data_IF_553979378873
#
_entry.id   IF_553979378873
#
_cell.length_a   1.000
_cell.length_b   1.000
_cell.length_c   1.000
_cell.angle_alpha   90.00
_cell.angle_beta   90.00
_cell.angle_gamma   90.00
#
_symmetry.space_group_name_H-M   'P 1'
#
loop_
_entity.id
_entity.type
_entity.pdbx_description
1 polymer ?
#
# COMPACT_ATOMS: atom_id res chain seq x y z
N UNK A 1 -27.28 -35.22 -38.17
CA UNK A 1 -27.89 -35.04 -36.98
C UNK A 1 -27.39 -35.49 -35.64
N UNK A 2 -26.73 -34.66 -34.68
CA UNK A 2 -26.67 -34.93 -33.38
C UNK A 2 -25.32 -35.62 -32.80
N UNK A 3 -24.45 -35.07 -31.48
CA UNK A 3 -23.74 -35.06 -31.14
C UNK A 3 -22.73 -36.14 -31.10
N UNK A 4 -21.10 -35.73 -30.63
CA UNK A 4 -20.41 -35.49 -29.61
C UNK A 4 -19.11 -35.30 -29.78
N UNK A 5 -18.43 -34.78 -28.82
CA UNK A 5 -17.69 -34.38 -27.89
C UNK A 5 -16.06 -34.76 -28.28
N UNK A 6 -15.47 -33.69 -28.76
CA UNK A 6 -14.38 -33.01 -27.34
C UNK A 6 -12.92 -33.53 -27.50
N UNK A 7 -11.74 -33.51 -28.11
CA UNK A 7 -10.75 -33.06 -27.74
C UNK A 7 -9.74 -32.02 -28.19
N UNK A 8 -10.25 -30.80 -26.88
CA UNK A 8 -9.04 -29.96 -26.91
C UNK A 8 -7.65 -30.04 -26.59
N UNK A 9 -6.88 -30.42 -27.79
CA UNK A 9 -5.53 -30.05 -27.73
C UNK A 9 -4.83 -28.95 -27.45
N UNK A 10 -4.58 -28.14 -25.98
CA UNK A 10 -3.51 -27.38 -25.66
C UNK A 10 -3.01 -27.12 -26.76
N UNK A 11 -3.04 -25.70 -26.62
CA UNK A 11 -2.23 -24.48 -27.54
C UNK A 11 -2.49 -23.15 -26.49
N UNK A 12 -1.85 -23.29 -25.41
CA UNK A 12 -1.65 -22.07 -24.28
C UNK A 12 -0.52 -20.87 -25.56
N UNK A 13 -0.90 -19.72 -26.11
CA UNK A 13 -0.69 -19.21 -26.52
C UNK A 13 -0.11 -17.72 -25.42
N UNK A 14 0.96 -18.08 -25.11
CA UNK A 14 1.94 -16.66 -25.04
C UNK A 14 1.99 -15.62 -24.26
N UNK A 15 3.18 -15.31 -24.11
CA UNK A 15 3.26 -13.60 -22.89
C UNK A 15 2.49 -13.05 -21.54
N UNK A 16 3.33 -12.76 -20.63
CA UNK A 16 4.58 -12.23 -20.32
C UNK A 16 5.53 -12.67 -19.08
N UNK A 17 6.26 -13.45 -19.10
CA UNK A 17 6.88 -13.39 -17.86
C UNK A 17 8.19 -12.23 -17.68
N UNK A 18 7.70 -11.48 -16.55
CA UNK A 18 8.75 -10.57 -16.07
C UNK A 18 8.81 -10.71 -14.75
N UNK A 19 9.74 -11.46 -13.81
CA UNK A 19 10.77 -11.29 -12.89
C UNK A 19 11.16 -9.96 -13.17
N UNK A 20 10.62 -9.06 -12.38
CA UNK A 20 11.30 -7.59 -12.37
C UNK A 20 11.93 -7.54 -10.82
N UNK A 21 13.79 -8.55 -11.30
CA UNK A 21 14.69 -7.63 -9.87
C UNK A 21 14.32 -6.32 -10.34
N UNK A 22 14.20 -5.75 -9.42
CA UNK A 22 14.19 -3.66 -9.07
C UNK A 22 15.21 -3.72 -8.43
N UNK A 23 16.71 -3.68 -8.82
CA UNK A 23 17.81 -2.86 -8.11
C UNK A 23 17.77 -2.07 -6.80
N UNK A 24 17.92 -2.27 -5.69
CA UNK A 24 17.82 -1.11 -4.17
C UNK A 24 18.13 -0.26 -5.05
N UNK A 25 17.71 0.97 -4.47
CA UNK A 25 18.39 2.66 -5.08
C UNK A 25 19.10 2.58 -4.19
N UNK A 26 19.98 3.36 -4.65
CA UNK A 26 21.56 3.98 -4.07
C UNK A 26 20.91 5.18 -3.42
N UNK A 27 21.79 5.05 -2.01
CA UNK A 27 21.33 6.53 -1.13
C UNK A 27 20.97 7.82 -1.84
N UNK A 28 20.22 8.89 -1.97
CA UNK A 28 20.23 9.54 -2.71
C UNK A 28 19.19 10.54 -3.44
N UNK A 29 18.63 9.86 -3.93
CA UNK A 29 17.43 9.93 -5.28
C UNK A 29 15.79 10.43 -4.54
N UNK A 30 15.88 11.62 -4.42
CA UNK A 30 14.57 12.43 -3.68
C UNK A 30 13.06 12.18 -4.85
N UNK A 31 12.26 11.56 -4.27
CA UNK A 31 11.48 10.77 -4.92
C UNK A 31 10.95 11.85 -6.28
N UNK A 32 10.49 10.82 -7.32
CA UNK A 32 10.19 11.13 -8.84
C UNK A 32 8.81 12.02 -8.80
N UNK A 33 8.93 13.47 -8.63
CA UNK A 33 7.91 14.67 -9.15
C UNK A 33 6.49 14.04 -9.19
N UNK A 34 6.05 12.99 -9.80
CA UNK A 34 5.40 12.26 -10.25
C UNK A 34 4.52 10.97 -9.36
N UNK A 35 5.24 10.95 -8.07
CA UNK A 35 4.58 10.14 -7.43
C UNK A 35 3.57 9.90 -7.22
N UNK A 36 2.72 9.70 -7.26
CA UNK A 36 1.04 9.88 -7.01
C UNK A 36 1.08 9.25 -5.94
N UNK A 37 1.31 9.85 -4.96
CA UNK A 37 1.36 9.64 -2.92
C UNK A 37 -0.71 8.74 -2.77
N UNK A 38 -1.30 8.92 -3.92
CA UNK A 38 -3.11 8.54 -3.69
C UNK A 38 -2.66 6.74 -4.04
N UNK A 39 -1.54 6.35 -4.82
CA UNK A 39 -1.82 4.97 -5.19
C UNK A 39 -1.16 4.31 -3.89
N UNK A 40 -0.16 4.52 -3.32
CA UNK A 40 0.55 4.12 -1.57
C UNK A 40 -0.58 4.20 -0.41
N UNK A 41 -0.88 5.37 -0.74
CA UNK A 41 -2.22 5.65 0.56
C UNK A 41 -3.33 4.21 0.42
N UNK A 42 -3.81 4.56 -0.86
CA UNK A 42 -4.31 3.12 -1.63
C UNK A 42 -4.05 1.79 -0.80
N UNK A 43 -3.05 1.88 -0.79
CA UNK A 43 -2.26 0.08 -0.31
C UNK A 43 -2.60 -0.14 0.94
N UNK A 44 -2.63 0.94 1.88
CA UNK A 44 -2.93 0.88 3.27
C UNK A 44 -4.06 0.31 3.63
N UNK A 45 -4.18 0.06 4.84
CA UNK A 45 -6.14 0.24 5.74
C UNK A 45 -6.08 1.17 5.84
N UNK A 46 -7.38 1.14 5.95
CA UNK A 46 -8.05 2.63 6.13
C UNK A 46 -7.82 3.17 7.33
N UNK A 47 -7.52 2.41 8.63
CA UNK A 47 -7.33 3.60 9.63
C UNK A 47 -6.09 3.83 9.67
N UNK A 48 -5.04 3.63 9.05
CA UNK A 48 -3.45 3.73 8.80
C UNK A 48 -3.99 5.35 7.82
N UNK A 49 -4.05 4.60 6.30
CA UNK A 49 -4.87 6.09 5.52
C UNK A 49 -5.25 7.17 6.49
N UNK A 50 -6.50 7.19 7.20
CA UNK A 50 -6.93 8.05 7.90
C UNK A 50 -5.46 8.70 8.91
N UNK A 51 -5.05 7.57 9.47
CA UNK A 51 -3.95 8.49 10.35
C UNK A 51 -2.89 8.96 9.44
N UNK A 52 -2.29 8.61 8.57
CA UNK A 52 -1.92 9.40 7.66
C UNK A 52 -2.50 11.03 7.39
N UNK A 53 -3.43 10.88 6.39
CA UNK A 53 -4.02 11.78 6.56
C UNK A 53 -4.44 13.19 7.23
N UNK A 54 -4.67 12.47 8.48
CA UNK A 54 -4.74 13.46 9.42
C UNK A 54 -2.93 14.39 10.08
N UNK A 55 -2.52 13.08 10.52
CA UNK A 55 -1.11 13.22 10.76
C UNK A 55 -0.54 14.85 9.81
N UNK A 56 -0.82 14.53 8.51
CA UNK A 56 -0.22 15.16 7.15
C UNK A 56 -0.78 16.81 7.72
N UNK A 57 -2.21 16.93 8.35
CA UNK A 57 -3.03 18.28 7.96
C UNK A 57 -2.14 18.77 9.28
N UNK A 58 -2.24 18.00 10.60
CA UNK A 58 -1.57 18.45 11.94
C UNK A 58 -0.33 17.17 12.42
N UNK A 59 1.05 17.41 12.41
CA UNK A 59 1.97 16.57 13.01
C UNK A 59 1.88 16.22 15.07
N UNK A 60 0.22 16.52 14.98
CA UNK A 60 -0.25 15.58 16.68
C UNK A 60 -0.16 14.29 16.14
N UNK A 61 0.71 13.07 16.51
CA UNK A 61 0.53 11.75 16.21
C UNK A 61 -0.52 11.38 17.22
N UNK A 62 -0.77 11.81 18.30
CA UNK A 62 -1.97 11.30 19.55
C UNK A 62 -3.32 11.88 18.95
N UNK A 63 -3.17 13.09 18.31
CA UNK A 63 -4.50 13.75 18.11
C UNK A 63 -5.04 12.83 16.33
N UNK A 64 -4.11 12.46 15.54
CA UNK A 64 -4.34 11.95 14.28
C UNK A 64 -4.59 10.65 14.51
N UNK A 65 -4.20 9.43 15.73
CA UNK A 65 -4.92 8.24 15.46
C UNK A 65 -5.95 8.27 16.69
N UNK A 66 -6.73 8.94 17.63
CA UNK A 66 -7.59 9.51 17.99
C UNK A 66 -8.64 9.67 16.46
N UNK A 67 -8.66 10.70 15.71
CA UNK A 67 -9.32 10.69 14.58
C UNK A 67 -9.48 10.06 13.79
N UNK A 68 -8.30 8.81 13.61
CA UNK A 68 -8.35 8.15 12.90
C UNK A 68 -9.34 6.40 13.71
N UNK A 69 -9.74 6.79 14.44
CA UNK A 69 -10.49 5.55 15.34
C UNK A 69 -9.73 4.66 15.85
N UNK A 70 -8.32 5.13 16.26
CA UNK A 70 -7.69 3.86 17.55
C UNK A 70 -8.30 4.46 18.68
N UNK A 71 -7.98 3.61 19.97
CA UNK A 71 -8.63 3.95 20.97
C UNK A 71 -7.77 4.97 21.73
N UNK A 72 -8.19 5.58 22.38
CA UNK A 72 -7.83 6.98 22.60
C UNK A 72 -7.09 6.95 23.96
N UNK A 73 -6.93 5.81 24.98
CA UNK A 73 -6.36 4.88 26.29
C UNK A 73 -4.88 4.61 25.75
N UNK A 74 -4.96 4.11 24.29
CA UNK A 74 -3.18 3.55 23.41
C UNK A 74 -3.04 4.73 22.20
N UNK A 75 -3.92 5.82 22.16
CA UNK A 75 -3.24 6.45 21.08
C UNK A 75 -2.13 6.99 20.52
N UNK A 76 -1.52 7.13 21.70
CA UNK A 76 0.36 7.78 21.73
C UNK A 76 0.74 6.52 21.32
N UNK A 77 0.87 5.29 22.02
CA UNK A 77 1.44 4.25 21.75
C UNK A 77 1.46 4.00 20.37
N UNK A 78 -0.06 4.05 19.66
CA UNK A 78 -0.11 3.52 18.68
C UNK A 78 0.15 4.35 17.19
N UNK A 79 0.16 5.91 17.45
CA UNK A 79 1.08 6.93 16.87
C UNK A 79 2.37 6.72 16.90
N UNK A 80 2.83 6.48 17.58
CA UNK A 80 4.54 5.74 17.86
C UNK A 80 5.05 4.61 17.03
N UNK A 81 3.87 3.87 16.77
CA UNK A 81 4.28 2.30 16.38
C UNK A 81 3.95 2.42 14.72
N UNK A 82 3.16 3.29 14.33
CA UNK A 82 2.84 4.15 12.89
C UNK A 82 3.07 4.87 12.48
N UNK A 83 4.31 5.98 12.91
CA UNK A 83 5.45 6.50 12.86
C UNK A 83 6.52 6.29 12.50
N UNK A 84 6.82 4.70 13.58
CA UNK A 84 8.00 3.93 13.08
C UNK A 84 8.09 2.56 11.74
N UNK A 85 6.93 2.82 11.52
CA UNK A 85 6.42 1.56 10.51
C UNK A 85 6.70 2.17 8.95
N UNK A 86 7.55 1.45 8.30
CA UNK A 86 7.82 1.69 6.92
C UNK A 86 6.63 1.67 5.92
N UNK A 87 5.85 0.80 6.11
CA UNK A 87 5.13 1.08 5.25
C UNK A 87 3.99 2.25 5.50
N UNK A 88 3.95 2.94 6.15
CA UNK A 88 3.21 3.98 6.57
C UNK A 88 3.80 5.27 6.90
N UNK A 89 5.42 5.50 7.31
CA UNK A 89 5.77 6.47 7.35
C UNK A 89 7.15 6.08 7.10
#
# INVERSE_FOLDING_TARGET
MTRQALSVIKQKKKKKKRTSESKEPIKGELLPKEVSYDRLLAELPKKQQRFVQQYLLDPNGKQAAIRAKYSERSAEVQASQLLRNPKVF
#
